data_IF_716623744611
#
_entry.id   IF_716623744611
#
_cell.length_a   1.000
_cell.length_b   1.000
_cell.length_c   1.000
_cell.angle_alpha   90.00
_cell.angle_beta   90.00
_cell.angle_gamma   90.00
#
_symmetry.space_group_name_H-M   'P 1'
#
loop_
_entity.id
_entity.type
_entity.pdbx_description
1 polymer ?
#
# COMPACT_ATOMS: atom_id res chain seq x y z
N UNK A 1 -4.63 -11.63 13.30
CA UNK A 1 -4.57 -10.97 11.76
C UNK A 1 -3.42 -10.12 12.26
N UNK A 2 -2.46 -10.23 11.38
CA UNK A 2 -1.28 -9.42 10.95
C UNK A 2 -1.69 -8.28 9.69
N UNK A 3 -1.19 -7.23 10.09
CA UNK A 3 -1.65 -6.20 8.51
C UNK A 3 -0.47 -5.18 8.86
N UNK A 4 0.25 -5.23 7.47
CA UNK A 4 1.26 -4.51 6.96
C UNK A 4 0.76 -3.03 6.48
N UNK A 5 0.70 -2.09 5.95
CA UNK A 5 0.94 -1.21 4.90
C UNK A 5 2.17 0.06 5.03
N UNK A 6 2.73 -0.68 3.73
CA UNK A 6 3.76 0.07 3.31
C UNK A 6 3.53 1.29 2.68
N UNK A 7 4.47 2.02 2.70
CA UNK A 7 3.86 3.42 2.38
C UNK A 7 5.30 3.96 1.13
N UNK A 8 5.35 4.86 0.48
CA UNK A 8 6.85 5.32 0.41
C UNK A 8 6.84 6.91 0.71
N UNK A 9 7.51 7.32 1.53
CA UNK A 9 8.18 8.41 1.94
C UNK A 9 7.27 8.81 3.16
N UNK A 10 7.48 9.80 3.98
CA UNK A 10 7.04 10.38 4.95
C UNK A 10 5.70 10.75 5.00
N UNK A 11 4.91 10.48 6.23
CA UNK A 11 3.51 11.29 6.34
C UNK A 11 3.80 12.93 7.14
N UNK A 12 4.06 13.57 6.41
CA UNK A 12 4.43 15.16 6.89
C UNK A 12 3.47 15.98 7.40
N UNK A 13 2.39 15.67 7.38
CA UNK A 13 0.74 16.43 7.96
C UNK A 13 0.44 16.32 8.92
N UNK A 14 0.68 16.70 9.97
CA UNK A 14 0.25 16.41 11.66
C UNK A 14 -1.22 15.95 11.67
N UNK A 15 -2.28 16.81 11.11
CA UNK A 15 -3.58 15.81 10.89
C UNK A 15 -3.98 14.99 10.47
N UNK A 16 -2.77 14.61 9.07
CA UNK A 16 -3.06 13.17 8.62
C UNK A 16 -2.21 12.26 9.73
N UNK A 17 -1.05 12.54 10.23
CA UNK A 17 -0.70 11.45 11.33
C UNK A 17 -1.51 11.26 12.02
N UNK A 18 -1.94 12.20 12.81
CA UNK A 18 -3.11 12.23 14.11
C UNK A 18 -4.38 11.26 13.83
N UNK A 19 -4.75 11.49 12.18
CA UNK A 19 -5.59 10.67 12.10
C UNK A 19 -5.57 9.27 11.75
N UNK A 20 -4.42 8.92 11.09
CA UNK A 20 -4.02 7.46 10.75
C UNK A 20 -4.03 6.87 12.51
N UNK A 21 -3.15 7.74 12.87
CA UNK A 21 -3.25 6.96 14.61
C UNK A 21 -4.39 6.54 15.00
N UNK A 22 -5.31 7.48 14.91
CA UNK A 22 -6.59 7.49 15.71
C UNK A 22 -7.47 6.19 15.38
N UNK A 23 -7.22 5.58 13.74
CA UNK A 23 -7.58 4.31 12.86
C UNK A 23 -7.01 3.06 13.53
N UNK A 24 -5.59 3.40 13.49
CA UNK A 24 -4.55 2.77 14.15
C UNK A 24 -4.93 2.07 15.43
N UNK A 25 -5.70 2.61 15.65
CA UNK A 25 -5.60 2.30 17.85
C UNK A 25 -6.94 1.60 17.57
N UNK A 26 -8.08 2.21 16.23
CA UNK A 26 -9.25 1.95 16.87
C UNK A 26 -9.31 -0.03 16.49
N UNK A 27 -8.62 0.00 14.98
CA UNK A 27 -8.21 -1.12 14.79
C UNK A 27 -7.56 -2.18 15.15
N UNK A 28 -6.75 -2.02 16.21
CA UNK A 28 -6.04 -2.76 17.67
C UNK A 28 -6.65 -4.18 18.09
N UNK A 29 -7.77 -3.51 17.93
CA UNK A 29 -9.00 -4.56 18.64
C UNK A 29 -9.54 -6.05 17.82
N UNK A 30 -9.11 -5.20 16.35
CA UNK A 30 -9.36 -7.02 15.35
C UNK A 30 -8.05 -7.27 14.79
N UNK A 31 -7.47 -6.59 14.75
CA UNK A 31 -5.76 -6.89 13.66
C UNK A 31 -4.52 -6.47 14.77
N UNK A 32 -3.31 -6.65 14.61
CA UNK A 32 -1.93 -6.01 14.68
C UNK A 32 -1.62 -5.40 13.51
N UNK A 33 -1.66 -4.09 13.17
CA UNK A 33 -1.17 -3.41 12.57
C UNK A 33 -0.06 -2.39 12.59
N UNK A 34 0.68 -2.87 11.06
CA UNK A 34 2.24 -2.02 11.31
C UNK A 34 2.38 -1.21 10.31
N UNK A 35 2.53 0.09 10.33
CA UNK A 35 3.03 0.97 9.42
C UNK A 35 4.51 0.78 9.05
N UNK A 36 4.50 1.09 7.79
CA UNK A 36 6.00 0.92 7.48
C UNK A 36 5.84 1.78 6.45
N UNK A 37 7.19 3.13 6.29
CA UNK A 37 7.29 4.01 5.38
C UNK A 37 8.59 3.92 5.04
N UNK A 38 8.51 3.67 3.46
CA UNK A 38 9.82 3.22 2.64
C UNK A 38 10.59 4.38 2.10
N UNK A 39 11.89 5.00 2.49
CA UNK A 39 12.28 6.08 1.70
C UNK A 39 12.25 6.30 0.08
N UNK A 40 11.53 7.55 0.04
CA UNK A 40 11.10 8.13 -1.50
C UNK A 40 12.42 8.31 -1.88
N UNK A 41 12.94 7.91 -3.71
CA UNK A 41 13.69 8.33 -4.32
C UNK A 41 13.82 9.46 -4.96
N UNK A 42 14.57 10.58 -4.92
CA UNK A 42 14.57 11.50 -5.48
C UNK A 42 14.31 11.38 -7.19
N UNK A 43 13.24 12.08 -7.60
CA UNK A 43 12.66 12.26 -8.79
C UNK A 43 13.63 13.73 -9.81
N UNK A 44 14.29 13.37 -10.83
CA UNK A 44 14.78 14.29 -11.77
C UNK A 44 14.18 15.42 -12.23
N UNK A 45 14.15 16.33 -12.52
CA UNK A 45 13.68 17.40 -13.46
C UNK A 45 13.57 17.15 -14.59
N UNK A 46 12.45 17.22 -15.31
CA UNK A 46 11.74 16.73 -16.05
C UNK A 46 12.43 15.16 -16.75
N UNK A 47 11.95 13.95 -15.70
CA UNK A 47 12.33 12.93 -15.94
C UNK A 47 12.49 12.03 -17.15
N UNK A 48 13.11 11.24 -17.48
CA UNK A 48 13.03 11.27 -18.75
C UNK A 48 12.54 8.83 -18.49
N UNK A 49 11.77 8.40 -19.45
CA UNK A 49 10.83 7.33 -18.93
C UNK A 49 11.83 6.53 -18.62
N UNK A 50 13.00 6.37 -18.56
CA UNK A 50 14.43 5.48 -18.49
C UNK A 50 14.49 5.94 -16.63
N UNK A 51 14.38 7.19 -16.91
CA UNK A 51 14.51 7.67 -15.10
C UNK A 51 13.65 7.38 -14.35
N UNK A 52 12.24 7.68 -14.88
CA UNK A 52 11.21 7.21 -13.95
C UNK A 52 10.99 5.53 -13.69
N UNK A 53 11.28 4.90 -14.68
CA UNK A 53 11.34 3.53 -14.17
C UNK A 53 12.47 3.35 -13.61
N UNK A 54 13.76 3.83 -12.90
CA UNK A 54 14.37 3.64 -12.62
C UNK A 54 13.93 4.13 -10.97
N UNK A 55 13.52 4.93 -10.63
CA UNK A 55 13.14 5.23 -9.37
C UNK A 55 12.13 4.36 -8.72
N UNK A 56 11.08 3.90 -9.56
CA UNK A 56 10.01 2.94 -9.55
C UNK A 56 10.70 1.67 -8.83
N UNK A 57 11.67 1.51 -9.60
CA UNK A 57 12.49 -0.10 -9.58
C UNK A 57 13.13 -0.08 -7.96
N UNK A 58 13.79 0.77 -7.67
CA UNK A 58 14.47 1.52 -6.44
C UNK A 58 12.93 1.31 -4.96
N UNK A 59 12.25 2.48 -5.33
CA UNK A 59 11.07 2.34 -4.68
C UNK A 59 10.08 0.82 -4.15
N UNK A 60 10.24 0.48 -5.27
CA UNK A 60 9.65 -1.32 -5.24
C UNK A 60 10.90 -2.08 -4.53
N UNK A 61 11.90 -2.17 -4.89
CA UNK A 61 12.81 -3.01 -4.24
C UNK A 61 12.90 -2.60 -2.24
N UNK A 62 13.13 -0.95 -2.42
CA UNK A 62 12.19 -1.11 -0.52
C UNK A 62 11.00 -1.73 -0.50
N UNK A 63 10.49 -1.72 -0.81
CA UNK A 63 8.80 -2.37 -0.51
C UNK A 63 9.08 -3.90 -0.20
N UNK A 64 9.42 -4.56 -1.38
CA UNK A 64 9.42 -5.87 -1.29
C UNK A 64 10.31 -5.99 -0.36
N UNK A 65 11.11 -6.02 -0.19
CA UNK A 65 12.42 -6.08 1.24
C UNK A 65 11.39 -6.84 2.45
N UNK A 66 10.29 -5.97 3.12
CA UNK A 66 9.52 -5.81 3.82
C UNK A 66 8.22 -6.95 3.24
N UNK A 67 8.02 -7.61 2.65
CA UNK A 67 6.88 -8.74 2.21
C UNK A 67 7.57 -10.06 2.01
N UNK A 68 7.22 -10.80 2.92
CA UNK A 68 7.29 -12.17 3.05
C UNK A 68 7.15 -13.26 2.06
N UNK A 69 7.31 -14.16 1.67
CA UNK A 69 6.89 -15.05 0.33
C UNK A 69 5.32 -15.68 1.18
N UNK A 70 5.37 -15.96 1.94
CA UNK A 70 3.74 -16.24 2.82
C UNK A 70 3.05 -15.25 2.90
N UNK A 71 3.57 -13.81 2.08
CA UNK A 71 1.76 -12.48 3.08
C UNK A 71 1.26 -12.69 1.76
N UNK A 72 0.59 -11.91 1.94
CA UNK A 72 -0.83 -11.62 1.02
C UNK A 72 -0.33 -10.54 0.14
N UNK A 73 -0.35 -10.18 -0.58
CA UNK A 73 -0.17 -8.76 -1.26
C UNK A 73 -1.16 -7.69 -1.98
N UNK A 74 -1.26 -6.97 -1.14
CA UNK A 74 -2.60 -6.19 -1.78
C UNK A 74 -2.05 -4.58 -2.43
N UNK A 75 -1.68 -4.80 -3.81
CA UNK A 75 -1.42 -3.32 -3.94
C UNK A 75 -2.72 -1.94 -4.48
N UNK A 76 -2.37 -1.19 -4.22
CA UNK A 76 -3.74 -0.21 -4.27
C UNK A 76 -3.32 0.43 -5.89
N UNK A 77 -4.34 0.39 -6.65
CA UNK A 77 -3.67 0.52 -8.25
C UNK A 77 -5.67 1.25 -8.85
N UNK A 78 -5.37 2.45 -8.89
CA UNK A 78 -6.63 2.88 -9.40
C UNK A 78 -6.94 2.16 -10.63
N UNK A 79 -6.33 1.89 -11.71
CA UNK A 79 -6.81 0.83 -12.53
C UNK A 79 -7.20 -0.04 -12.78
N UNK A 80 -7.91 -0.87 -11.05
CA UNK A 80 -7.25 -1.99 -11.21
C UNK A 80 -8.98 -2.22 -10.61
N UNK A 81 -9.69 -3.48 -9.69
CA UNK A 81 -10.63 -3.99 -9.60
C UNK A 81 -11.20 -3.36 -8.01
N UNK A 82 -12.48 -2.35 -8.29
CA UNK A 82 -13.01 -1.83 -7.56
C UNK A 82 -13.78 -2.85 -6.45
N UNK A 83 -14.33 -2.91 -5.06
CA UNK A 83 -15.02 -3.35 -4.17
C UNK A 83 -15.42 -2.14 -3.47
N UNK A 84 -17.06 -3.00 -3.11
CA UNK A 84 -17.54 -2.22 -1.66
C UNK A 84 -17.04 -2.92 -0.60
N UNK A 85 -17.76 -2.43 0.76
CA UNK A 85 -17.06 -2.39 2.01
C UNK A 85 -17.54 -3.60 2.16
N UNK A 86 -18.56 -4.32 1.92
CA UNK A 86 -18.87 -5.37 2.56
C UNK A 86 -18.23 -6.31 1.64
N UNK A 87 -18.06 -6.02 0.72
CA UNK A 87 -17.31 -7.21 -1.03
C UNK A 87 -15.66 -7.84 0.18
N UNK A 88 -15.57 -5.99 0.25
CA UNK A 88 -13.93 -5.88 0.67
C UNK A 88 -13.84 -6.77 1.82
N UNK A 89 -14.20 -6.75 2.88
CA UNK A 89 -14.53 -7.58 4.05
C UNK A 89 -14.72 -8.82 4.11
N UNK A 90 -15.30 -9.66 3.11
CA UNK A 90 -15.33 -10.88 2.89
C UNK A 90 -14.23 -11.37 2.38
N UNK A 91 -13.76 -10.77 1.08
CA UNK A 91 -12.23 -11.27 0.75
C UNK A 91 -11.22 -10.90 1.69
N UNK A 92 -11.47 -10.33 2.78
CA UNK A 92 -10.09 -10.25 3.97
C UNK A 92 -10.72 -11.43 4.45
N UNK A 93 -11.45 -11.85 5.06
CA UNK A 93 -11.90 -12.54 5.61
C UNK A 93 -11.55 -14.16 4.52
N UNK A 94 -12.15 -13.97 4.01
CA UNK A 94 -11.58 -15.42 2.74
C UNK A 94 -10.16 -15.64 2.96
N UNK A 95 -9.58 -14.67 2.61
CA UNK A 95 -7.95 -14.75 2.87
C UNK A 95 -7.23 -15.37 4.29
N UNK A 96 -7.89 -15.00 5.23
CA UNK A 96 -7.83 -15.25 6.52
C UNK A 96 -7.75 -17.04 6.48
N UNK A 97 -9.22 -17.38 6.28
CA UNK A 97 -9.78 -18.32 5.82
C UNK A 97 -8.95 -19.56 5.68
N UNK A 98 -8.19 -18.74 3.95
CA UNK A 98 -6.95 -19.73 3.08
C UNK A 98 -5.61 -19.91 3.77
N UNK A 99 -5.51 -19.18 4.77
CA UNK A 99 -4.28 -19.56 5.70
C UNK A 99 -3.60 -18.38 6.03
N UNK A 100 -3.56 -17.54 5.16
CA UNK A 100 -2.98 -15.91 5.22
C UNK A 100 -2.98 -15.12 6.73
N UNK A 101 -2.15 -15.60 7.59
CA UNK A 101 -1.51 -14.36 8.76
C UNK A 101 -1.28 -13.36 9.01
N UNK A 102 -0.68 -13.02 7.10
CA UNK A 102 -0.50 -11.37 6.90
C UNK A 102 -1.08 -10.89 5.66
N UNK A 103 -1.44 -9.49 6.28
CA UNK A 103 -2.28 -9.12 4.82
C UNK A 103 -1.01 -7.97 4.52
N UNK A 104 -0.78 -7.47 3.78
CA UNK A 104 0.34 -6.45 3.42
C UNK A 104 -0.46 -5.57 1.86
N UNK A 105 -0.73 -4.51 2.46
CA UNK A 105 -0.98 -3.37 1.93
C UNK A 105 0.10 -2.34 1.17
N UNK A 106 -0.36 -2.37 -0.10
CA UNK A 106 1.29 -1.39 -0.76
C UNK A 106 0.64 -0.19 -1.32
N UNK A 107 1.03 0.98 -1.03
CA UNK A 107 0.73 2.38 -1.60
C UNK A 107 1.55 2.67 -2.03
N UNK A 108 1.87 3.04 -3.06
CA UNK A 108 3.17 3.94 -4.22
C UNK A 108 3.28 4.95 -4.04
N UNK A 109 4.34 5.61 -4.60
CA UNK A 109 4.70 6.75 -4.43
C UNK A 109 4.46 7.53 -5.67
N UNK A 110 4.27 8.75 -5.92
CA UNK A 110 4.09 9.60 -6.99
C UNK A 110 4.24 9.44 -8.44
N UNK A 111 5.36 8.93 -8.68
CA UNK A 111 4.96 7.82 -10.40
C UNK A 111 4.65 6.47 -10.44
N UNK A 112 3.68 5.67 -9.13
CA UNK A 112 2.90 4.93 -9.38
C UNK A 112 4.72 3.89 -9.21
N UNK A 113 3.96 2.19 -9.62
CA UNK A 113 4.37 1.25 -9.26
C UNK A 113 5.65 0.63 -10.28
N UNK A 114 6.36 0.15 -9.48
CA UNK A 114 7.57 -0.63 -10.85
C UNK A 114 6.96 -1.80 -11.12
N UNK A 115 7.76 -2.91 -12.01
CA UNK A 115 6.80 -3.76 -12.38
C UNK A 115 7.81 -5.20 -11.85
N UNK A 116 8.36 -4.83 -10.74
CA UNK A 116 8.62 -5.91 -9.59
C UNK A 116 7.69 -5.95 -8.47
N UNK A 117 6.71 -5.02 -8.35
CA UNK A 117 5.84 -4.72 -7.57
C UNK A 117 4.32 -5.25 -7.91
N UNK A 118 4.21 -4.73 -9.08
CA UNK A 118 3.21 -5.41 -10.29
C UNK A 118 3.33 -6.72 -10.14
N UNK A 119 4.29 -7.47 -10.55
CA UNK A 119 4.66 -9.01 -10.61
C UNK A 119 4.15 -9.67 -8.75
N UNK A 120 4.79 -9.17 -7.69
CA UNK A 120 4.44 -9.54 -6.39
C UNK A 120 3.19 -9.68 -6.55
N UNK A 121 2.30 -8.69 -6.45
CA UNK A 121 1.04 -8.36 -6.00
C UNK A 121 0.09 -9.62 -6.23
N UNK A 122 -0.71 -9.67 -5.41
CA UNK A 122 -1.61 -10.92 -5.07
C UNK A 122 -2.74 -10.96 -5.75
N UNK A 123 -3.03 -9.40 -5.28
CA UNK A 123 -4.11 -8.68 -5.85
C UNK A 123 -4.04 -7.33 -6.20
N UNK A 124 -4.81 -6.50 -7.03
CA UNK A 124 -5.08 -4.81 -7.33
C UNK A 124 -6.41 -4.93 -7.17
N UNK A 125 -6.23 -3.53 -6.10
CA UNK A 125 -7.23 -3.22 -5.37
C UNK A 125 -7.49 -1.18 -5.86
N UNK A 126 -8.61 -0.95 -6.59
CA UNK A 126 -8.62 0.59 -6.68
C UNK A 126 -10.07 0.94 -5.83
N UNK A 127 -9.63 2.06 -4.73
CA UNK A 127 -10.82 2.69 -3.93
C UNK A 127 -11.46 3.14 -5.24
N UNK A 128 -11.08 3.86 -5.97
CA UNK A 128 -12.23 5.02 -6.88
C UNK A 128 -11.46 4.53 -8.18
N UNK A 129 -11.91 5.10 -9.16
CA UNK A 129 -11.20 5.81 -10.61
C UNK A 129 -10.81 7.08 -10.57
N UNK A 130 -11.09 8.04 -9.43
CA UNK A 130 -10.54 9.09 -8.43
C UNK A 130 -9.29 8.66 -8.45
N UNK A 131 -8.33 9.42 -8.65
CA UNK A 131 -7.32 9.38 -7.57
C UNK A 131 -7.20 10.21 -6.34
N UNK A 132 -6.48 9.53 -5.71
CA UNK A 132 -6.41 10.31 -4.31
C UNK A 132 -5.43 10.75 -3.76
N UNK A 133 -4.37 11.75 -3.54
CA UNK A 133 -3.27 11.83 -2.83
C UNK A 133 -2.75 10.88 -2.17
N UNK A 134 -1.41 10.58 -2.40
CA UNK A 134 -1.08 8.98 -1.74
C UNK A 134 -0.65 9.84 0.01
N UNK A 135 -0.84 10.76 0.29
CA UNK A 135 -0.60 10.90 1.91
C UNK A 135 -2.04 10.62 2.35
N UNK A 136 -3.08 11.30 1.66
CA UNK A 136 -4.30 11.08 2.54
C UNK A 136 -4.92 9.67 2.10
N UNK A 137 -4.59 8.75 1.10
CA UNK A 137 -4.87 7.24 0.93
C UNK A 137 -4.50 6.52 2.63
N UNK A 138 -3.45 6.91 2.87
CA UNK A 138 -3.30 6.10 3.66
C UNK A 138 -4.01 5.94 4.74
N UNK A 139 -4.64 7.32 5.53
CA UNK A 139 -5.77 7.44 5.90
C UNK A 139 -7.19 6.95 5.87
N UNK A 140 -7.72 6.74 4.41
CA UNK A 140 -8.87 6.15 3.85
C UNK A 140 -8.85 4.85 3.74
N UNK A 141 -7.64 4.50 3.63
CA UNK A 141 -7.06 2.60 3.55
C UNK A 141 -7.59 2.33 4.97
#
# INVERSE_FOLDING_TARGET
>A
MNIKIITVGKLKEKYLRDGVQEYVKRLGAYAHVDLIEVPDEKIPNNPSLAEETLVKSKEGRKILDHVKQNDFMILLDVASREMDSVAFSQYIEKKMIDGYSTIVFVIGGSLGHGEDVLTRADFKLSFSPMTFPHQLMRLIL
#
